data_IF_134728343615
#
_entry.id   IF_134728343615
#
_cell.length_a   1.000
_cell.length_b   1.000
_cell.length_c   1.000
_cell.angle_alpha   90.00
_cell.angle_beta   90.00
_cell.angle_gamma   90.00
#
_symmetry.space_group_name_H-M   'P 1'
#
loop_
_entity.id
_entity.type
_entity.pdbx_description
1 polymer ?
#
# COMPACT_ATOMS: atom_id res chain seq x y z
N UNK A 1 -1.98 -18.67 0.97
CA UNK A 1 -2.45 -17.83 -0.07
C UNK A 1 -1.94 -16.60 -0.52
N UNK A 2 -1.44 -16.71 -1.61
CA UNK A 2 -0.51 -15.84 -2.05
C UNK A 2 -1.03 -14.59 -1.99
N UNK A 3 -0.53 -13.00 -2.07
CA UNK A 3 -1.24 -12.02 -1.77
C UNK A 3 -1.55 -11.46 -3.27
N UNK A 4 -0.93 -12.14 -4.37
CA UNK A 4 -1.60 -11.95 -5.82
C UNK A 4 -2.90 -12.70 -6.07
N UNK A 5 -2.83 -13.79 -5.36
CA UNK A 5 -3.86 -14.63 -5.56
C UNK A 5 -5.12 -13.72 -4.76
N UNK A 6 -5.37 -13.43 -3.49
CA UNK A 6 -5.49 -12.27 -2.87
C UNK A 6 -6.41 -11.25 -3.48
N UNK A 7 -5.45 -10.64 -4.47
CA UNK A 7 -5.82 -9.58 -4.92
C UNK A 7 -6.93 -9.73 -6.44
N UNK A 8 -6.25 -11.07 -7.03
CA UNK A 8 -7.23 -11.63 -8.38
C UNK A 8 -8.16 -11.77 -7.83
N UNK A 9 -8.66 -12.65 -6.41
CA UNK A 9 -10.09 -12.71 -6.08
C UNK A 9 -11.09 -11.62 -5.86
N UNK A 10 -10.35 -10.17 -5.58
CA UNK A 10 -10.92 -9.48 -5.16
C UNK A 10 -11.20 -8.00 -6.01
N UNK A 11 -10.41 -7.79 -6.59
CA UNK A 11 -10.28 -7.16 -7.88
C UNK A 11 -10.74 -7.44 -9.49
N UNK A 12 -10.62 -8.77 -9.20
CA UNK A 12 -11.29 -9.00 -10.61
C UNK A 12 -10.32 -8.81 -12.09
N UNK A 13 -9.00 -8.48 -11.23
CA UNK A 13 -8.08 -7.87 -12.93
C UNK A 13 -8.01 -9.25 -13.12
N UNK A 14 -7.16 -9.19 -14.55
CA UNK A 14 -6.83 -10.05 -15.57
C UNK A 14 -5.84 -9.80 -15.14
N UNK A 15 -5.27 -8.40 -15.15
CA UNK A 15 -3.45 -8.06 -15.57
C UNK A 15 -2.83 -7.77 -14.05
N UNK A 16 -2.18 -9.37 -14.79
CA UNK A 16 -1.07 -10.12 -12.86
C UNK A 16 -0.25 -8.88 -12.97
N UNK A 17 0.59 -8.02 -14.08
CA UNK A 17 1.50 -7.12 -14.57
C UNK A 17 1.37 -5.70 -13.19
N UNK A 18 -0.08 -5.32 -13.07
CA UNK A 18 -0.68 -4.55 -12.84
C UNK A 18 -0.30 -4.76 -11.04
N UNK A 19 -1.11 -5.87 -10.77
CA UNK A 19 -1.27 -6.15 -9.42
C UNK A 19 0.43 -6.50 -8.62
N UNK A 20 0.84 -6.71 -9.47
CA UNK A 20 2.59 -7.29 -9.04
C UNK A 20 3.31 -5.70 -8.62
N UNK A 21 2.93 -4.83 -9.65
CA UNK A 21 3.62 -3.45 -9.50
C UNK A 21 2.87 -2.85 -7.76
N UNK A 22 1.46 -3.03 -8.08
CA UNK A 22 1.08 -2.82 -6.87
C UNK A 22 1.59 -3.66 -5.38
N UNK A 23 1.90 -4.50 -5.26
CA UNK A 23 2.81 -5.65 -4.23
C UNK A 23 4.13 -5.24 -4.01
N UNK A 24 4.49 -4.54 -5.24
CA UNK A 24 5.67 -4.17 -5.20
C UNK A 24 6.02 -2.55 -4.73
N UNK A 25 4.99 -2.00 -4.72
CA UNK A 25 5.01 -0.65 -4.64
C UNK A 25 5.25 -0.35 -3.06
N UNK A 26 3.89 -1.70 -2.44
CA UNK A 26 3.53 -1.76 -0.74
C UNK A 26 4.95 -2.23 0.19
N UNK A 27 5.30 -3.21 -1.18
CA UNK A 27 6.26 -3.82 0.01
C UNK A 27 7.46 -2.32 0.19
N UNK A 28 8.11 -2.02 -0.82
CA UNK A 28 8.87 -0.82 -0.89
C UNK A 28 8.47 0.13 0.43
N UNK A 29 7.31 0.62 0.12
CA UNK A 29 6.95 1.25 1.46
C UNK A 29 6.52 1.14 2.38
N UNK A 30 6.46 -0.43 2.95
CA UNK A 30 6.57 -1.14 4.30
C UNK A 30 7.75 -1.09 5.31
N UNK A 31 9.13 -1.61 3.67
CA UNK A 31 10.59 -1.93 3.89
C UNK A 31 11.16 -0.27 4.31
N UNK A 32 10.79 0.86 3.48
CA UNK A 32 10.81 1.95 4.07
C UNK A 32 10.94 2.63 5.10
N UNK A 33 9.61 2.82 5.35
CA UNK A 33 9.30 2.86 7.20
C UNK A 33 9.96 2.33 8.05
N UNK A 34 9.97 0.80 7.82
CA UNK A 34 10.56 -0.17 8.97
C UNK A 34 11.81 -0.16 9.03
N UNK A 35 12.66 0.34 8.04
CA UNK A 35 14.11 0.39 7.83
C UNK A 35 14.66 1.93 7.41
N UNK A 36 14.65 2.77 8.30
CA UNK A 36 14.83 4.52 7.55
C UNK A 36 16.01 4.57 7.05
N UNK A 37 17.15 3.60 7.66
CA UNK A 37 18.40 4.40 7.93
C UNK A 37 19.52 3.38 7.55
N UNK A 38 19.00 2.14 6.96
CA UNK A 38 19.62 0.63 6.86
C UNK A 38 18.92 0.24 5.19
N UNK A 39 20.03 -0.29 4.91
CA UNK A 39 19.38 -0.93 3.55
C UNK A 39 18.19 -2.20 4.42
N UNK A 40 17.89 -2.47 3.74
CA UNK A 40 16.48 -3.66 3.87
C UNK A 40 16.85 -4.70 2.94
N UNK A 41 16.20 -5.91 3.72
CA UNK A 41 16.24 -7.53 3.11
C UNK A 41 15.49 -7.49 1.97
N UNK A 42 15.76 -8.13 1.21
CA UNK A 42 14.94 -8.53 -0.19
C UNK A 42 13.14 -9.35 0.02
N UNK A 43 13.25 -9.84 1.64
CA UNK A 43 12.44 -10.29 2.00
C UNK A 43 11.16 -9.70 3.19
N UNK A 44 10.18 -9.33 2.83
CA UNK A 44 9.23 -9.11 3.64
C UNK A 44 8.81 -10.33 5.29
N UNK A 45 9.42 -9.51 6.19
CA UNK A 45 8.73 -10.30 7.25
C UNK A 45 7.26 -11.24 7.76
N UNK A 46 6.61 -12.22 7.76
CA UNK A 46 5.72 -12.65 7.49
C UNK A 46 4.46 -11.69 8.52
N UNK A 47 4.44 -11.22 9.24
CA UNK A 47 3.57 -10.03 10.05
C UNK A 47 3.36 -8.93 9.70
N UNK A 48 4.01 -8.10 8.39
CA UNK A 48 3.54 -7.35 7.48
C UNK A 48 3.32 -8.11 5.97
N UNK A 49 2.70 -9.10 5.55
CA UNK A 49 2.31 -9.82 4.65
C UNK A 49 0.72 -9.67 4.54
N UNK A 50 -0.03 -9.57 5.60
CA UNK A 50 -1.25 -8.81 5.30
C UNK A 50 -1.34 -7.49 5.20
N UNK A 51 -0.61 -6.13 5.89
CA UNK A 51 -0.39 -5.28 5.62
C UNK A 51 0.20 -4.51 4.17
N UNK A 52 0.90 -5.42 3.50
CA UNK A 52 1.39 -5.52 2.13
C UNK A 52 -0.03 -5.61 1.28
N UNK A 53 -0.43 -6.84 1.91
CA UNK A 53 -2.13 -6.69 0.23
C UNK A 53 -2.76 -5.84 1.05
N UNK A 54 -3.27 -5.02 2.45
CA UNK A 54 -4.05 -3.78 2.06
C UNK A 54 -3.43 -2.55 1.71
N UNK A 55 -1.98 -2.76 1.77
CA UNK A 55 -1.53 -1.20 0.99
C UNK A 55 -1.67 -1.08 -0.45
N UNK A 56 -1.31 -2.47 -1.47
CA UNK A 56 -1.37 -2.90 -2.18
C UNK A 56 -2.85 -2.42 -3.08
N UNK A 57 -4.29 -2.58 -1.78
CA UNK A 57 -5.25 -2.88 -2.40
C UNK A 57 -5.83 -1.00 -2.53
N UNK A 58 -5.14 -0.19 -1.61
CA UNK A 58 -5.33 0.72 -1.50
C UNK A 58 -4.28 1.86 -2.76
N UNK A 59 -3.64 1.42 -3.43
CA UNK A 59 -3.06 1.91 -4.37
C UNK A 59 -3.56 1.33 -5.79
N UNK A 60 -4.20 0.49 -5.64
CA UNK A 60 -4.91 -0.43 -6.72
C UNK A 60 -6.14 0.85 -6.90
N UNK A 61 -6.59 0.61 -5.43
CA UNK A 61 -8.14 1.86 -5.68
C UNK A 61 -8.06 3.14 -6.18
N UNK A 62 -6.63 4.03 -6.05
CA UNK A 62 -6.40 5.41 -5.96
C UNK A 62 -6.02 5.15 -7.51
N UNK A 63 -5.35 4.34 -8.40
CA UNK A 63 -5.09 4.18 -9.56
C UNK A 63 -6.25 4.05 -10.36
N UNK A 64 -7.34 3.29 -10.05
CA UNK A 64 -8.57 3.60 -10.94
C UNK A 64 -9.67 4.67 -10.43
N UNK A 65 -8.71 5.46 -9.67
CA UNK A 65 -9.96 6.45 -9.18
C UNK A 65 -9.05 8.40 -9.77
N UNK A 66 -7.73 8.13 -10.52
CA UNK A 66 -7.27 9.47 -10.61
C UNK A 66 -8.73 10.05 -11.90
N UNK A 67 -9.49 9.70 -12.22
CA UNK A 67 -10.46 10.16 -13.40
C UNK A 67 -11.75 11.65 -12.09
N UNK A 68 -11.91 10.86 -11.11
CA UNK A 68 -12.99 11.71 -10.23
C UNK A 68 -12.00 12.55 -9.55
N UNK A 69 -11.68 13.85 -9.55
CA UNK A 69 -10.87 14.47 -8.78
C UNK A 69 -11.62 15.41 -7.86
N UNK A 70 -12.89 15.41 -7.57
CA UNK A 70 -13.67 15.74 -7.06
C UNK A 70 -15.34 15.74 -6.72
N UNK A 71 -16.18 15.09 -6.63
CA UNK A 71 -17.07 15.29 -6.08
C UNK A 71 -17.76 15.97 -5.08
N UNK A 72 -17.78 17.66 -5.29
CA UNK A 72 -18.37 17.89 -3.94
C UNK A 72 -20.14 18.29 -3.84
N UNK A 73 -21.16 17.35 -3.68
CA UNK A 73 -22.48 17.46 -2.98
C UNK A 73 -22.55 17.42 -1.98
N UNK A 74 -22.66 18.83 -1.56
CA UNK A 74 -23.24 18.75 0.20
C UNK A 74 -22.10 18.63 1.06
N UNK A 75 -21.25 19.66 1.00
CA UNK A 75 -20.19 20.56 1.84
C UNK A 75 -19.56 19.11 3.35
N UNK A 76 -19.43 18.08 2.38
CA UNK A 76 -18.59 17.07 3.39
C UNK A 76 -17.03 17.00 2.28
N UNK A 77 -16.13 17.63 3.02
CA UNK A 77 -15.06 17.88 2.40
C UNK A 77 -14.04 16.28 2.73
N UNK A 78 -13.82 15.48 1.45
CA UNK A 78 -12.80 14.27 1.47
C UNK A 78 -11.64 14.92 1.11
N UNK A 79 -10.94 15.38 2.14
CA UNK A 79 -9.36 16.05 1.75
C UNK A 79 -8.84 14.37 1.51
N UNK A 80 -8.32 14.50 0.23
CA UNK A 80 -7.18 13.00 -0.24
C UNK A 80 -5.91 13.72 0.75
N UNK A 81 -5.49 13.20 1.13
CA UNK A 81 -3.87 13.57 1.29
C UNK A 81 -3.18 12.84 0.31
N UNK A 82 -2.12 14.18 0.33
CA UNK A 82 -1.19 13.79 -0.85
C UNK A 82 -0.39 12.56 -0.85
N UNK A 83 -0.61 11.86 -0.31
CA UNK A 83 0.26 10.70 0.28
C UNK A 83 -0.45 9.85 -0.63
N UNK A 84 0.55 8.91 -1.73
CA UNK A 84 -0.24 7.93 -2.88
C UNK A 84 -1.15 6.70 -1.74
N UNK A 85 -0.63 6.73 -0.97
CA UNK A 85 -0.54 5.59 0.01
C UNK A 85 -1.67 6.09 1.70
N UNK A 86 -2.39 5.23 1.93
CA UNK A 86 -2.88 5.91 3.09
C UNK A 86 -2.11 5.65 4.39
N UNK A 87 -2.35 6.90 5.22
CA UNK A 87 -0.99 7.25 6.43
C UNK A 87 -1.21 6.08 7.68
N UNK A 88 -2.71 5.77 7.69
CA UNK A 88 -3.28 4.78 8.95
C UNK A 88 -2.50 3.43 8.54
N UNK A 89 -2.09 2.95 7.49
CA UNK A 89 -1.71 1.49 6.91
C UNK A 89 0.05 1.96 7.20
N UNK A 90 0.75 2.64 7.07
CA UNK A 90 1.83 3.08 7.11
C UNK A 90 2.21 3.54 8.72
N UNK A 91 1.23 3.68 9.57
CA UNK A 91 1.82 4.05 11.09
C UNK A 91 1.75 2.71 11.78
N UNK A 92 0.50 1.27 11.04
CA UNK A 92 1.08 0.18 11.42
C UNK A 92 2.29 -0.52 11.41
N UNK A 93 3.22 -0.03 10.90
CA UNK A 93 4.90 -0.38 10.45
C UNK A 93 5.17 0.76 11.76
N UNK A 94 6.15 -0.66 12.15
CA UNK A 94 6.90 -0.32 13.88
C UNK A 94 8.11 -0.25 13.16
N UNK A 95 8.82 0.97 13.17
CA UNK A 95 10.22 1.50 12.63
C UNK A 95 11.30 0.90 13.47
N UNK A 96 12.57 -0.02 12.86
CA UNK A 96 13.50 -0.30 13.47
C UNK A 96 14.67 0.75 13.52
N UNK A 97 14.21 1.50 14.84
CA UNK A 97 15.55 2.03 15.56
C UNK A 97 16.45 1.32 15.91
N UNK A 98 17.74 1.52 15.70
CA UNK A 98 19.20 0.83 16.48
C UNK A 98 18.97 1.67 17.76
N UNK A 99 19.15 0.90 18.28
CA UNK A 99 19.93 1.19 19.74
C UNK A 99 21.70 1.92 19.56
N UNK A 100 21.53 3.14 19.67
CA UNK A 100 22.72 3.53 19.67
C UNK A 100 23.55 3.83 20.74
#
# INVERSE_FOLDING_TARGET
MDNLERMKLRTQEEDEAVLLDCLESARSAIMSRRFPFQPWPNELEPQYLDLQYRIAMDLFNKTGAEGETAHSENGISRSYESSWISQQLLNEVTPMCGVV
#
